data_IF_040118412327
#
_entry.id   IF_040118412327
#
_cell.length_a   1.000
_cell.length_b   1.000
_cell.length_c   1.000
_cell.angle_alpha   90.00
_cell.angle_beta   90.00
_cell.angle_gamma   90.00
#
_symmetry.space_group_name_H-M   'P 1'
#
loop_
_entity.id
_entity.type
_entity.pdbx_description
1 polymer ?
#
# COMPACT_ATOMS: atom_id res chain seq x y z
N UNK A 1 -5.01 -2.08 -15.13
CA UNK A 1 -5.86 -2.28 -14.04
C UNK A 1 -7.03 -2.21 -13.76
N UNK A 2 -8.11 -2.78 -14.81
CA UNK A 2 -9.47 -2.01 -15.01
C UNK A 2 -10.50 -3.48 -15.37
N UNK A 3 -10.02 -4.40 -15.44
CA UNK A 3 -10.43 -5.64 -16.01
C UNK A 3 -11.56 -6.39 -15.32
N UNK A 4 -11.98 -5.86 -13.89
CA UNK A 4 -12.96 -6.60 -13.35
C UNK A 4 -14.22 -6.01 -13.42
N UNK A 5 -14.19 -4.13 -13.56
CA UNK A 5 -14.87 -3.46 -13.87
C UNK A 5 -15.87 -3.91 -15.04
N UNK A 6 -15.19 -3.76 -16.06
CA UNK A 6 -15.20 -3.88 -17.81
C UNK A 6 -16.25 -5.16 -17.74
N UNK A 7 -15.30 -5.99 -17.06
CA UNK A 7 -16.09 -7.55 -17.27
C UNK A 7 -17.21 -8.01 -16.41
N UNK A 8 -17.80 -7.15 -15.48
CA UNK A 8 -18.86 -7.05 -14.66
C UNK A 8 -20.08 -6.34 -15.96
N UNK A 9 -19.31 -5.42 -16.45
CA UNK A 9 -20.26 -4.40 -17.33
C UNK A 9 -20.50 -5.31 -18.55
N UNK A 10 -19.86 -6.24 -19.04
CA UNK A 10 -20.26 -6.58 -20.14
C UNK A 10 -20.67 -8.27 -19.97
N UNK A 11 -20.99 -8.56 -18.79
CA UNK A 11 -21.59 -9.84 -18.09
C UNK A 11 -23.14 -9.20 -18.17
N UNK A 12 -23.51 -8.10 -17.23
CA UNK A 12 -24.50 -7.63 -17.55
C UNK A 12 -25.15 -7.25 -18.95
N UNK A 13 -24.69 -7.06 -19.81
CA UNK A 13 -25.44 -6.59 -21.02
C UNK A 13 -25.41 -7.92 -21.65
N UNK A 14 -24.27 -9.22 -21.37
CA UNK A 14 -24.49 -10.32 -22.20
C UNK A 14 -26.08 -11.15 -21.39
N UNK A 15 -26.30 -10.95 -20.13
CA UNK A 15 -27.38 -11.32 -19.38
C UNK A 15 -28.86 -10.81 -19.97
N UNK A 16 -28.37 -9.48 -20.26
CA UNK A 16 -30.34 -8.70 -21.04
C UNK A 16 -30.48 -9.54 -22.67
N UNK A 17 -29.22 -9.55 -23.58
CA UNK A 17 -29.27 -10.09 -24.56
C UNK A 17 -30.03 -12.09 -24.44
N UNK A 18 -29.00 -12.14 -23.24
CA UNK A 18 -29.27 -13.72 -23.06
C UNK A 18 -30.27 -14.41 -21.39
N UNK A 19 -31.50 -14.13 -21.27
CA UNK A 19 -31.65 -14.15 -20.11
C UNK A 19 -31.78 -15.71 -19.60
N UNK A 20 -31.63 -16.48 -20.68
CA UNK A 20 -31.82 -17.92 -20.34
C UNK A 20 -30.72 -18.83 -20.35
N UNK A 21 -29.46 -17.75 -20.61
CA UNK A 21 -28.00 -18.42 -20.24
C UNK A 21 -27.07 -18.82 -19.08
N UNK A 22 -27.45 -19.92 -18.58
CA UNK A 22 -27.07 -19.85 -17.22
C UNK A 22 -25.51 -19.95 -16.82
N UNK A 23 -24.46 -19.69 -17.91
CA UNK A 23 -23.34 -20.01 -18.41
C UNK A 23 -22.75 -18.52 -17.78
N UNK A 24 -23.48 -17.40 -18.42
CA UNK A 24 -23.54 -15.46 -18.36
C UNK A 24 -23.52 -15.55 -17.29
N UNK A 25 -25.24 -16.47 -16.49
CA UNK A 25 -25.53 -16.07 -14.78
C UNK A 25 -24.21 -16.10 -14.12
N UNK A 26 -23.57 -18.01 -14.04
CA UNK A 26 -22.76 -17.94 -13.27
C UNK A 26 -21.23 -16.87 -13.56
N UNK A 27 -21.06 -16.77 -14.62
CA UNK A 27 -19.65 -15.78 -15.66
C UNK A 27 -20.09 -14.43 -14.50
N UNK A 28 -21.04 -13.82 -14.64
CA UNK A 28 -21.56 -12.71 -13.96
C UNK A 28 -21.61 -12.88 -12.04
N UNK A 29 -21.72 -13.62 -11.43
CA UNK A 29 -21.95 -13.77 -10.53
C UNK A 29 -20.23 -13.80 -9.69
N UNK A 30 -19.42 -14.46 -10.87
CA UNK A 30 -17.90 -14.72 -9.93
C UNK A 30 -17.97 -13.72 -10.10
N UNK A 31 -17.59 -13.11 -11.48
CA UNK A 31 -17.49 -11.71 -11.64
C UNK A 31 -17.73 -10.27 -10.04
N UNK A 32 -18.47 -10.30 -9.75
CA UNK A 32 -19.39 -9.46 -8.91
C UNK A 32 -18.87 -10.11 -7.58
N UNK A 33 -18.94 -11.35 -7.24
CA UNK A 33 -18.35 -12.03 -6.14
C UNK A 33 -17.25 -11.30 -5.51
N UNK A 34 -16.12 -11.77 -6.70
CA UNK A 34 -14.25 -11.42 -6.86
C UNK A 34 -14.26 -9.90 -6.41
N UNK A 35 -15.55 -8.77 -7.28
CA UNK A 35 -15.53 -7.46 -7.16
C UNK A 35 -15.94 -7.13 -5.52
N UNK A 36 -16.90 -7.68 -5.02
CA UNK A 36 -17.42 -7.14 -3.59
C UNK A 36 -16.27 -7.50 -2.33
N UNK A 37 -15.73 -9.12 -2.61
CA UNK A 37 -14.51 -9.76 -2.03
C UNK A 37 -13.53 -8.42 -2.10
N UNK A 38 -13.00 -8.09 -3.09
CA UNK A 38 -11.56 -6.91 -3.34
C UNK A 38 -12.03 -5.46 -2.87
N UNK A 39 -13.39 -4.91 -2.54
CA UNK A 39 -14.04 -4.01 -1.93
C UNK A 39 -14.18 -4.84 -0.21
N UNK A 40 -13.88 -5.78 -0.01
CA UNK A 40 -14.07 -5.85 1.54
C UNK A 40 -12.90 -6.34 1.92
N UNK A 41 -11.67 -6.88 1.46
CA UNK A 41 -10.64 -6.37 1.82
C UNK A 41 -9.83 -5.23 1.63
N UNK A 42 -10.16 -4.60 1.02
CA UNK A 42 -9.82 -2.99 1.40
C UNK A 42 -10.64 -2.18 2.62
N UNK A 43 -12.16 -2.80 3.21
CA UNK A 43 -13.07 -2.07 3.82
C UNK A 43 -11.92 -2.47 5.25
N UNK A 44 -11.45 -3.71 5.38
CA UNK A 44 -10.73 -4.43 6.35
C UNK A 44 -9.83 -4.14 6.77
N UNK A 45 -8.59 -3.11 5.74
CA UNK A 45 -7.68 -2.23 5.78
C UNK A 45 -7.96 -1.07 5.66
N UNK A 46 -8.21 -0.90 7.03
CA UNK A 46 -8.71 0.30 7.57
C UNK A 46 -8.27 2.11 7.17
N UNK A 47 -8.76 2.61 6.84
CA UNK A 47 -8.39 4.02 6.17
C UNK A 47 -7.20 4.60 6.68
N UNK A 48 -6.30 4.72 6.41
CA UNK A 48 -5.24 5.24 7.26
C UNK A 48 -4.67 6.89 6.92
N UNK A 49 -5.16 7.59 7.26
CA UNK A 49 -4.92 9.13 6.94
C UNK A 49 -3.63 9.77 7.50
N UNK A 50 -2.58 8.93 8.19
CA UNK A 50 -1.93 9.71 8.94
C UNK A 50 -0.20 8.76 8.64
N UNK A 51 0.56 9.12 8.68
CA UNK A 51 2.07 8.45 9.15
C UNK A 51 2.48 8.36 10.78
N UNK A 52 2.10 6.81 10.75
CA UNK A 52 2.09 6.20 12.63
C UNK A 52 3.44 6.39 12.57
N UNK A 53 4.23 6.43 13.85
CA UNK A 53 5.27 6.65 14.15
C UNK A 53 5.69 4.87 15.00
N UNK A 54 6.54 4.01 14.32
CA UNK A 54 6.88 2.71 15.28
C UNK A 54 8.54 3.12 15.63
N UNK A 55 8.36 2.91 16.95
CA UNK A 55 9.53 3.34 17.75
C UNK A 55 10.19 2.27 18.54
N UNK A 56 9.47 0.83 18.23
CA UNK A 56 9.84 -0.93 18.00
C UNK A 56 9.68 -2.02 17.77
N UNK A 57 10.60 -2.86 17.70
CA UNK A 57 10.76 -3.39 16.96
C UNK A 57 9.45 -4.48 16.40
N UNK A 58 8.44 -4.90 18.03
CA UNK A 58 7.59 -5.45 17.57
C UNK A 58 6.30 -4.30 17.00
N UNK A 59 6.26 -3.14 17.21
CA UNK A 59 5.19 -2.41 16.40
C UNK A 59 5.81 -2.38 14.90
N UNK A 60 6.67 -2.57 14.79
CA UNK A 60 7.58 -2.93 13.42
C UNK A 60 6.60 -4.18 12.50
N UNK A 61 7.31 -5.13 13.16
CA UNK A 61 6.79 -6.49 13.10
C UNK A 61 4.91 -6.79 12.56
N UNK A 62 4.43 -6.18 13.38
CA UNK A 62 2.77 -5.54 13.53
C UNK A 62 2.51 -5.03 12.73
N UNK A 63 3.37 -4.24 11.98
CA UNK A 63 2.83 -3.40 10.88
C UNK A 63 3.01 -3.99 9.80
N UNK A 64 4.76 -4.45 9.85
CA UNK A 64 4.93 -5.47 8.18
C UNK A 64 3.73 -6.57 8.43
N UNK A 65 3.32 -7.07 9.36
CA UNK A 65 2.48 -7.98 9.17
C UNK A 65 1.09 -7.65 8.44
N UNK A 66 0.81 -6.57 8.45
CA UNK A 66 -0.57 -5.76 7.85
C UNK A 66 -0.78 -6.35 6.41
N UNK A 67 -2.17 -6.75 6.57
CA UNK A 67 -2.74 -6.84 5.08
C UNK A 67 -2.16 -5.82 3.95
N UNK A 68 -2.31 -5.92 2.80
CA UNK A 68 -2.25 -4.95 1.75
C UNK A 68 -0.70 -4.47 1.92
N UNK A 69 -0.35 -3.20 1.52
CA UNK A 69 0.85 -1.73 0.86
C UNK A 69 1.52 -1.17 1.98
N UNK A 70 2.35 -1.14 2.94
CA UNK A 70 2.92 -0.63 3.62
C UNK A 70 4.24 0.20 3.46
N UNK A 71 4.54 1.35 3.61
CA UNK A 71 5.58 2.15 3.62
C UNK A 71 6.43 2.61 4.54
N UNK A 72 7.37 1.97 4.55
CA UNK A 72 8.45 2.69 5.88
C UNK A 72 9.31 3.87 5.71
N UNK A 73 9.48 5.03 6.26
CA UNK A 73 10.44 6.23 6.20
C UNK A 73 10.87 5.93 6.96
N UNK A 74 12.06 5.79 7.27
CA UNK A 74 13.48 5.43 7.87
C UNK A 74 14.12 6.77 8.28
N UNK A 75 14.02 7.79 9.08
CA UNK A 75 14.60 9.17 8.84
C UNK A 75 15.47 9.79 10.51
N UNK A 76 16.02 10.68 9.80
CA UNK A 76 16.69 11.14 11.39
C UNK A 76 16.01 12.73 10.95
N UNK A 77 15.63 13.12 12.56
CA UNK A 77 14.87 14.30 12.60
C UNK A 77 16.29 15.50 12.32
N UNK A 78 17.18 15.54 12.16
CA UNK A 78 18.31 16.71 11.95
C UNK A 78 18.71 16.16 10.24
N UNK A 79 18.64 15.67 9.59
CA UNK A 79 18.50 15.39 8.28
C UNK A 79 17.49 16.17 7.28
N UNK A 80 18.51 17.37 6.28
CA UNK A 80 17.44 18.39 5.72
C UNK A 80 16.47 17.24 4.35
N UNK A 81 17.38 16.19 3.96
CA UNK A 81 16.40 15.52 3.04
C UNK A 81 14.91 14.89 3.42
N UNK A 82 15.43 14.03 4.88
CA UNK A 82 14.11 13.64 5.60
C UNK A 82 13.36 14.98 5.55
N UNK A 83 13.80 16.14 5.79
CA UNK A 83 12.61 16.97 6.23
C UNK A 83 12.14 17.49 5.11
N UNK A 84 12.49 17.76 3.83
CA UNK A 84 12.16 17.71 2.79
C UNK A 84 11.44 16.97 1.89
N UNK A 85 11.29 15.34 2.11
CA UNK A 85 10.33 14.30 1.77
C UNK A 85 9.59 13.89 2.79
N UNK A 86 9.46 14.42 4.07
CA UNK A 86 8.52 14.00 4.66
C UNK A 86 7.09 14.92 4.78
N UNK A 87 6.82 16.07 4.34
CA UNK A 87 6.06 16.61 3.34
C UNK A 87 5.09 15.76 2.84
N UNK A 88 5.82 15.45 1.87
CA UNK A 88 5.21 14.60 0.28
C UNK A 88 4.84 13.55 0.98
N UNK A 89 5.49 12.60 1.71
CA UNK A 89 4.97 11.21 2.17
C UNK A 89 3.72 11.74 2.98
N UNK A 90 3.41 12.86 3.74
CA UNK A 90 2.63 13.05 4.55
C UNK A 90 1.09 13.49 3.65
N UNK A 91 1.53 14.25 2.03
CA UNK A 91 0.47 14.10 1.27
C UNK A 91 0.37 12.83 0.28
N UNK A 92 1.02 11.72 0.02
CA UNK A 92 1.10 9.86 -0.24
C UNK A 92 -0.37 9.64 0.94
N UNK A 93 -0.16 9.65 2.26
CA UNK A 93 -1.27 9.67 3.36
C UNK A 93 -2.40 9.70 2.49
N UNK A 94 -2.56 11.05 2.49
CA UNK A 94 -4.09 11.60 2.49
C UNK A 94 -4.35 10.79 1.10
N UNK A 95 -3.53 10.76 0.23
CA UNK A 95 -3.70 10.45 -1.67
C UNK A 95 -4.28 9.18 -1.41
N UNK A 96 -3.83 8.00 -0.81
CA UNK A 96 -3.38 6.51 -1.40
C UNK A 96 -3.58 5.92 0.64
N UNK A 97 -5.11 6.35 0.97
CA UNK A 97 -5.51 6.11 2.52
C UNK A 97 -5.64 4.13 2.68
N UNK A 98 -5.66 3.81 1.57
CA UNK A 98 -5.29 2.24 1.68
C UNK A 98 -3.99 1.96 1.58
N UNK A 99 -3.17 2.71 1.31
CA UNK A 99 -1.34 2.44 1.98
C UNK A 99 -1.30 2.94 3.38
N UNK A 100 -0.63 1.98 4.16
CA UNK A 100 -0.31 2.44 5.75
C UNK A 100 1.09 2.93 5.52
N UNK A 101 1.42 4.03 6.01
CA UNK A 101 2.49 4.78 5.85
C UNK A 101 3.02 4.96 7.74
N UNK A 102 4.40 4.63 7.67
CA UNK A 102 5.26 4.67 8.35
C UNK A 102 5.92 5.35 8.91
N UNK A 103 6.57 5.78 10.22
CA UNK A 103 7.61 6.71 10.08
C UNK A 103 8.45 5.89 11.10
N UNK A 104 9.90 5.69 10.98
CA UNK A 104 11.00 5.36 12.02
C UNK A 104 11.65 6.06 11.99
N UNK A 105 12.28 6.55 13.46
CA UNK A 105 13.50 7.52 13.22
C UNK A 105 14.44 6.14 13.77
N UNK A 106 15.99 6.24 13.20
CA UNK A 106 16.57 5.62 13.35
C UNK A 106 18.02 5.71 14.55
N UNK A 107 17.90 6.60 15.03
CA UNK A 107 18.54 7.41 16.27
C UNK A 107 17.80 6.84 16.85
N UNK A 108 16.64 6.90 17.66
CA UNK A 108 15.99 6.51 18.49
C UNK A 108 15.60 4.64 18.80
N UNK A 109 15.68 4.00 17.27
CA UNK A 109 15.70 2.77 17.12
C UNK A 109 17.00 1.65 16.35
N UNK A 110 18.00 2.33 17.25
CA UNK A 110 18.97 1.55 16.09
C UNK A 110 18.93 0.05 15.79
N UNK A 111 18.44 -0.57 16.53
CA UNK A 111 18.38 -2.11 16.44
C UNK A 111 17.35 -2.40 15.38
N UNK A 112 16.65 -2.07 15.01
CA UNK A 112 15.42 -2.07 14.00
C UNK A 112 16.30 -1.26 13.10
N UNK A 113 16.90 -0.31 12.52
CA UNK A 113 17.42 0.49 11.76
C UNK A 113 18.79 -0.34 11.15
N UNK A 114 19.34 -0.88 12.45
CA UNK A 114 20.64 -2.25 12.07
C UNK A 114 19.94 -3.75 11.24
N UNK A 115 18.83 -4.04 11.98
CA UNK A 115 17.97 -5.28 11.29
C UNK A 115 17.69 -4.66 9.55
N UNK A 116 16.95 -3.50 9.65
CA UNK A 116 16.75 -3.31 8.34
C UNK A 116 17.83 -2.40 7.48
N UNK A 117 19.57 -3.20 7.67
CA UNK A 117 19.96 -2.60 7.24
C UNK A 117 20.47 -1.22 6.33
N UNK A 118 19.58 0.02 7.55
CA UNK A 118 19.45 1.50 6.95
C UNK A 118 21.09 1.83 7.43
N UNK A 119 21.51 2.23 5.85
CA UNK A 119 23.19 2.95 5.72
C UNK A 119 23.06 4.18 5.53
N UNK A 120 21.83 5.02 5.10
CA UNK A 120 21.97 5.93 4.65
C UNK A 120 19.98 6.93 5.05
N UNK A 121 19.70 8.01 5.19
CA UNK A 121 18.64 8.60 5.61
C UNK A 121 18.41 9.66 4.36
N UNK A 122 17.05 9.84 3.96
CA UNK A 122 15.90 9.07 3.92
C UNK A 122 15.81 7.72 3.05
N UNK A 123 15.66 6.53 4.02
CA UNK A 123 15.10 4.97 3.01
C UNK A 123 14.03 5.38 3.43
N UNK A 124 13.34 4.87 1.91
CA UNK A 124 11.79 4.04 2.30
C UNK A 124 11.71 3.03 1.80
N UNK A 125 10.86 1.83 2.42
CA UNK A 125 10.81 0.23 2.08
C UNK A 125 9.25 0.12 1.98
N UNK A 126 9.25 -0.48 1.20
CA UNK A 126 7.79 -1.17 0.87
C UNK A 126 7.63 -3.01 1.22
N UNK A 127 6.58 -2.78 2.00
CA UNK A 127 6.16 -3.99 2.52
C UNK A 127 4.89 -4.56 1.50
N UNK A 128 4.52 -5.59 1.32
CA UNK A 128 3.51 -6.34 1.12
C UNK A 128 2.88 -7.50 1.37
N UNK A 129 2.28 -7.52 2.39
CA UNK A 129 1.54 -9.13 3.12
C UNK A 129 2.65 -9.72 3.97
N UNK A 130 3.18 -8.53 4.37
CA UNK A 130 4.39 -9.32 5.28
C UNK A 130 5.83 -9.20 4.60
N UNK A 131 6.09 -9.61 3.39
CA UNK A 131 7.13 -9.42 2.42
C UNK A 131 7.70 -8.25 1.83
N UNK A 132 9.14 -7.87 2.04
CA UNK A 132 9.69 -6.83 1.08
C UNK A 132 9.94 -6.60 0.02
N UNK A 133 9.06 -5.80 -0.64
CA UNK A 133 9.14 -5.75 -2.00
C UNK A 133 9.82 -4.60 -2.90
N UNK A 134 10.41 -3.51 -1.95
CA UNK A 134 10.98 -2.47 -2.43
C UNK A 134 11.66 -1.91 -1.24
N UNK A 135 13.06 -1.31 -1.25
CA UNK A 135 14.02 -0.42 -0.87
C UNK A 135 14.16 0.86 -1.90
N UNK A 136 14.53 1.76 -0.91
CA UNK A 136 15.05 3.08 -1.50
C UNK A 136 15.56 3.64 -1.17
N UNK A 137 16.70 4.20 -1.60
CA UNK A 137 18.12 5.14 -0.68
C UNK A 137 17.65 6.84 -1.42
N UNK A 138 17.15 7.22 -0.43
CA UNK A 138 16.88 8.89 -1.15
C UNK A 138 16.07 8.71 -2.13
N UNK A 139 15.00 8.24 -2.11
CA UNK A 139 14.11 8.81 -3.59
C UNK A 139 13.35 10.03 -4.17
N UNK A 140 13.29 10.49 -5.43
CA UNK A 140 12.71 11.20 -5.77
C UNK A 140 11.17 11.48 -5.68
N UNK A 141 10.81 12.66 -5.58
CA UNK A 141 9.11 12.38 -5.19
C UNK A 141 8.26 11.45 -6.74
N UNK A 142 8.87 11.52 -7.56
CA UNK A 142 7.87 11.13 -8.51
C UNK A 142 8.62 9.49 -8.60
N UNK A 143 9.52 9.15 -8.37
CA UNK A 143 10.03 7.58 -8.27
C UNK A 143 9.02 6.93 -7.26
N UNK A 144 9.12 7.44 -6.14
CA UNK A 144 8.01 7.04 -4.72
C UNK A 144 6.75 6.89 -5.23
N UNK A 145 5.85 8.20 -5.48
CA UNK A 145 4.43 7.92 -6.04
C UNK A 145 4.38 7.15 -6.74
N UNK A 146 5.29 7.09 -8.49
CA UNK A 146 4.98 5.97 -9.65
C UNK A 146 5.44 4.35 -8.40
N UNK A 147 6.42 4.23 -8.06
CA UNK A 147 6.54 2.98 -7.32
C UNK A 147 5.38 1.89 -6.05
N UNK A 148 4.67 3.45 -5.68
CA UNK A 148 3.50 3.07 -4.79
C UNK A 148 2.39 2.43 -5.60
N UNK A 149 2.09 3.54 -6.90
CA UNK A 149 1.18 3.26 -7.67
C UNK A 149 1.51 1.55 -8.30
N UNK A 150 2.59 1.44 -8.62
CA UNK A 150 2.97 -0.13 -9.09
C UNK A 150 2.36 -1.22 -8.03
N UNK A 151 2.52 -1.15 -7.11
CA UNK A 151 2.09 -2.03 -6.24
C UNK A 151 0.99 -1.71 -5.51
N UNK A 152 -0.03 -0.98 -6.12
CA UNK A 152 -1.31 -0.90 -5.74
C UNK A 152 -2.03 -1.13 -6.80
N UNK A 153 -1.69 -1.37 -8.02
CA UNK A 153 -2.50 -1.87 -9.11
C UNK A 153 -2.37 -3.22 -8.96
#
# INVERSE_FOLDING_TARGET
MERWEDSVRDYEFLRRELPGDSEVAESLERAKTALMNRSQEFKSLGFNNEVEVVSTMDKFKNAVSLPGVSVFHFKSSLNQQCKEISPFINTLCIRYPLVQFFKVDVEETLALAKTESIRKVPTLKIYKNGDKVKGMICPSHQFLEDTIKHFLL
#
